data_IF_773584885520
#
_entry.id   IF_773584885520
#
_cell.length_a   1.000
_cell.length_b   1.000
_cell.length_c   1.000
_cell.angle_alpha   90.00
_cell.angle_beta   90.00
_cell.angle_gamma   90.00
#
_symmetry.space_group_name_H-M   'P 1'
#
loop_
_entity.id
_entity.type
_entity.pdbx_description
1 polymer ?
2 polymer ?
3 non-polymer ?
4 non-polymer ?
5 water ?
#
# COMPACT_ATOMS: atom_id res chain seq x y z
N UNK A 6 -9.20 29.58 -7.66
CA UNK A 6 -9.34 29.27 -6.24
C UNK A 6 -8.13 28.58 -5.61
N UNK A 7 -7.40 29.31 -4.78
CA UNK A 7 -6.18 28.78 -4.20
C UNK A 7 -6.09 29.20 -2.74
N UNK A 8 -5.70 28.27 -1.88
CA UNK A 8 -5.86 28.45 -0.45
C UNK A 8 -4.85 29.46 0.08
N UNK A 9 -5.15 29.97 1.28
CA UNK A 9 -4.40 31.03 1.95
C UNK A 9 -3.94 30.60 3.35
N UNK A 10 -3.74 29.28 3.62
CA UNK A 10 -3.57 28.79 4.98
C UNK A 10 -2.64 27.60 5.20
N UNK A 11 -3.02 26.74 6.13
CA UNK A 11 -2.16 25.61 6.50
C UNK A 11 -2.29 24.52 5.46
N UNK A 12 -1.21 23.76 5.28
CA UNK A 12 -1.10 22.70 4.29
C UNK A 12 -1.20 21.35 4.96
N UNK A 13 -1.97 20.44 4.37
CA UNK A 13 -2.17 19.11 4.91
C UNK A 13 -1.69 18.08 3.91
N UNK A 14 -0.85 17.15 4.35
CA UNK A 14 -0.43 16.02 3.52
C UNK A 14 -1.14 14.77 4.02
N UNK A 15 -1.98 14.17 3.17
CA UNK A 15 -2.64 12.90 3.48
C UNK A 15 -2.09 11.83 2.55
N UNK A 16 -1.27 10.92 3.04
CA UNK A 16 -0.73 9.88 2.17
C UNK A 16 -1.81 8.86 1.82
N UNK A 17 -1.67 8.26 0.65
CA UNK A 17 -2.65 7.32 0.13
C UNK A 17 -1.92 6.18 -0.54
N UNK A 18 -2.68 5.11 -0.81
CA UNK A 18 -2.19 3.97 -1.57
C UNK A 18 -3.23 3.67 -2.62
N UNK A 19 -2.78 3.42 -3.85
CA UNK A 19 -3.70 3.11 -4.93
C UNK A 19 -3.08 1.99 -5.76
N UNK A 20 -3.94 1.27 -6.47
CA UNK A 20 -3.48 0.17 -7.30
C UNK A 20 -4.57 -0.88 -7.46
N UNK A 21 -4.16 -2.13 -7.70
CA UNK A 21 -5.17 -3.16 -7.85
C UNK A 21 -4.68 -4.50 -7.31
N UNK A 22 -5.64 -5.34 -6.99
CA UNK A 22 -5.42 -6.76 -6.80
C UNK A 22 -6.09 -7.47 -7.97
N UNK A 23 -5.58 -8.65 -8.32
CA UNK A 23 -6.22 -9.45 -9.36
C UNK A 23 -5.97 -10.93 -9.08
N UNK A 24 -6.97 -11.77 -9.36
CA UNK A 24 -6.89 -13.20 -9.15
C UNK A 24 -7.18 -13.93 -10.47
N UNK A 25 -6.37 -14.94 -10.77
CA UNK A 25 -6.37 -15.52 -12.12
C UNK A 25 -7.28 -16.73 -12.21
N UNK A 26 -7.48 -17.17 -13.45
CA UNK A 26 -8.43 -18.22 -13.81
C UNK A 26 -9.78 -17.97 -13.13
N UNK A 27 -10.49 -16.99 -13.69
CA UNK A 27 -11.79 -16.62 -13.19
C UNK A 27 -12.48 -15.52 -13.98
N UNK A 30 -15.03 -18.04 -17.26
CA UNK A 30 -14.42 -18.06 -18.57
C UNK A 30 -15.41 -18.47 -19.67
N UNK A 31 -16.29 -19.45 -19.39
CA UNK A 31 -17.19 -19.92 -20.43
C UNK A 31 -18.25 -18.87 -20.76
N UNK A 32 -18.70 -18.11 -19.78
CA UNK A 32 -19.75 -17.11 -20.05
C UNK A 32 -19.25 -16.05 -21.01
N UNK A 33 -17.97 -15.66 -20.91
CA UNK A 33 -17.51 -14.47 -21.60
C UNK A 33 -16.02 -14.50 -21.96
N UNK A 34 -15.33 -15.61 -21.75
CA UNK A 34 -13.90 -15.70 -22.04
C UNK A 34 -13.00 -14.97 -21.06
N UNK A 35 -13.53 -14.46 -19.96
CA UNK A 35 -12.71 -13.69 -19.04
C UNK A 35 -11.77 -14.59 -18.26
N UNK A 36 -10.60 -14.04 -17.90
CA UNK A 36 -9.55 -14.80 -17.26
C UNK A 36 -9.23 -14.37 -15.84
N UNK A 37 -9.69 -13.18 -15.41
CA UNK A 37 -9.28 -12.59 -14.14
C UNK A 37 -10.42 -11.80 -13.52
N UNK A 38 -10.51 -11.84 -12.19
CA UNK A 38 -11.22 -10.84 -11.43
C UNK A 38 -10.21 -9.88 -10.83
N UNK A 39 -10.55 -8.60 -10.82
CA UNK A 39 -9.64 -7.62 -10.25
C UNK A 39 -10.43 -6.53 -9.54
N UNK A 40 -9.77 -5.89 -8.58
CA UNK A 40 -10.27 -4.74 -7.85
C UNK A 40 -9.23 -3.65 -7.91
N UNK A 41 -9.61 -2.46 -8.37
CA UNK A 41 -8.78 -1.26 -8.35
C UNK A 41 -9.25 -0.34 -7.22
N UNK A 42 -8.33 0.30 -6.54
CA UNK A 42 -8.73 0.96 -5.30
C UNK A 42 -7.79 2.09 -4.93
N UNK A 43 -8.32 3.00 -4.09
CA UNK A 43 -7.55 4.02 -3.37
C UNK A 43 -7.92 3.91 -1.90
N UNK A 44 -6.93 3.89 -1.01
CA UNK A 44 -7.14 3.88 0.43
C UNK A 44 -6.11 4.79 1.08
N UNK A 45 -6.33 5.21 2.33
CA UNK A 45 -5.29 5.98 3.03
C UNK A 45 -4.16 5.06 3.48
N UNK A 46 -2.96 5.61 3.54
CA UNK A 46 -1.81 4.81 3.99
C UNK A 46 -2.03 4.28 5.40
N UNK A 47 -2.38 5.16 6.32
CA UNK A 47 -2.86 4.80 7.64
C UNK A 47 -4.37 4.95 7.63
N UNK A 48 -5.06 4.06 8.30
CA UNK A 48 -6.51 4.12 8.23
C UNK A 48 -7.04 5.41 8.83
N UNK A 49 -8.04 5.97 8.18
CA UNK A 49 -8.77 7.14 8.63
C UNK A 49 -10.01 7.25 7.75
N UNK A 50 -11.01 7.93 8.25
CA UNK A 50 -12.23 8.18 7.49
C UNK A 50 -11.88 9.22 6.44
N UNK A 51 -11.50 8.74 5.26
CA UNK A 51 -11.17 9.56 4.08
C UNK A 51 -12.38 10.33 3.52
N UNK A 52 -13.63 9.98 3.93
CA UNK A 52 -14.82 10.78 3.67
C UNK A 52 -14.80 12.14 4.35
N UNK A 53 -13.92 12.35 5.34
CA UNK A 53 -13.79 13.69 5.92
C UNK A 53 -13.51 14.73 4.84
N UNK A 54 -12.81 14.36 3.77
CA UNK A 54 -12.40 15.32 2.75
C UNK A 54 -12.60 14.82 1.32
N UNK A 55 -12.61 13.52 1.04
CA UNK A 55 -12.93 13.06 -0.30
C UNK A 55 -14.44 13.11 -0.51
N UNK A 56 -14.85 13.74 -1.61
CA UNK A 56 -16.25 13.72 -2.05
C UNK A 56 -16.57 12.44 -2.84
N UNK A 57 -15.71 12.09 -3.79
CA UNK A 57 -15.98 10.96 -4.69
C UNK A 57 -14.73 10.68 -5.48
N UNK A 58 -14.58 9.44 -5.90
CA UNK A 58 -13.42 9.02 -6.67
C UNK A 58 -13.90 8.34 -7.96
N UNK A 59 -13.38 8.78 -9.10
CA UNK A 59 -13.74 8.24 -10.40
C UNK A 59 -12.66 7.30 -10.89
N UNK A 60 -13.09 6.16 -11.42
CA UNK A 60 -12.18 5.22 -12.08
C UNK A 60 -12.61 5.15 -13.55
N UNK A 61 -11.76 5.67 -14.43
CA UNK A 61 -12.04 5.66 -15.87
C UNK A 61 -11.35 4.44 -16.48
N UNK A 62 -12.15 3.50 -16.98
CA UNK A 62 -11.67 2.25 -17.55
C UNK A 62 -11.49 2.32 -19.07
N UNK A 63 -10.94 1.24 -19.63
CA UNK A 63 -10.75 1.14 -21.07
C UNK A 63 -12.10 1.05 -21.78
N UNK A 64 -12.13 1.48 -23.05
CA UNK A 64 -13.40 1.61 -23.74
C UNK A 64 -14.06 0.26 -23.97
N UNK A 65 -13.32 -0.84 -23.86
CA UNK A 65 -13.89 -2.17 -24.00
C UNK A 65 -14.90 -2.48 -22.90
N UNK A 66 -14.85 -1.75 -21.79
CA UNK A 66 -15.86 -1.91 -20.77
C UNK A 66 -17.11 -1.14 -21.15
N UNK A 67 -18.26 -1.79 -21.02
CA UNK A 67 -19.50 -1.05 -21.02
C UNK A 67 -19.46 -0.12 -19.83
N UNK A 68 -19.77 1.15 -20.07
CA UNK A 68 -19.69 2.16 -19.03
C UNK A 68 -18.28 2.21 -18.45
N UNK A 69 -17.34 2.84 -19.14
CA UNK A 69 -15.98 2.90 -18.60
C UNK A 69 -15.81 3.86 -17.45
N UNK A 70 -16.74 4.80 -17.24
CA UNK A 70 -16.63 5.73 -16.12
C UNK A 70 -17.33 5.15 -14.89
N UNK A 71 -16.54 4.85 -13.86
CA UNK A 71 -17.03 4.31 -12.60
C UNK A 71 -16.80 5.31 -11.47
N UNK A 72 -17.78 5.50 -10.62
CA UNK A 72 -17.66 6.51 -9.57
C UNK A 72 -18.09 5.90 -8.25
N UNK A 73 -17.27 6.11 -7.22
CA UNK A 73 -17.55 5.64 -5.86
C UNK A 73 -17.46 6.81 -4.89
N UNK A 74 -18.48 6.96 -4.05
CA UNK A 74 -18.60 8.11 -3.16
C UNK A 74 -18.38 7.80 -1.68
N UNK A 75 -18.43 6.53 -1.28
CA UNK A 75 -18.29 6.12 0.11
C UNK A 75 -17.23 5.02 0.20
N UNK A 76 -16.52 4.94 1.32
CA UNK A 76 -15.51 3.89 1.46
C UNK A 76 -16.14 2.52 1.45
N UNK A 77 -15.40 1.47 1.03
CA UNK A 77 -14.06 1.55 0.47
C UNK A 77 -14.09 1.99 -0.98
N UNK A 78 -13.13 2.81 -1.37
CA UNK A 78 -13.11 3.37 -2.71
C UNK A 78 -12.49 2.33 -3.63
N UNK A 79 -13.33 1.45 -4.16
CA UNK A 79 -12.86 0.33 -4.96
C UNK A 79 -13.87 0.00 -6.05
N UNK A 80 -13.37 -0.56 -7.14
CA UNK A 80 -14.17 -1.01 -8.25
C UNK A 80 -13.68 -2.41 -8.56
N UNK A 81 -14.59 -3.37 -8.61
CA UNK A 81 -14.24 -4.76 -8.85
C UNK A 81 -14.80 -5.16 -10.20
N UNK A 82 -14.05 -5.95 -10.94
CA UNK A 82 -14.47 -6.21 -12.30
C UNK A 82 -13.82 -7.51 -12.76
N UNK A 83 -14.27 -8.05 -13.89
CA UNK A 83 -13.57 -9.14 -14.54
C UNK A 83 -13.13 -8.71 -15.93
N UNK A 84 -12.04 -9.29 -16.40
CA UNK A 84 -11.54 -8.86 -17.69
C UNK A 84 -10.58 -9.87 -18.25
N UNK A 85 -10.01 -9.52 -19.40
CA UNK A 85 -8.99 -10.32 -20.04
C UNK A 85 -7.69 -9.59 -20.21
N UNK A 86 -7.69 -8.27 -20.04
CA UNK A 86 -6.58 -7.46 -20.47
C UNK A 86 -6.14 -6.45 -19.43
N UNK A 87 -4.88 -6.04 -19.60
CA UNK A 87 -4.27 -4.96 -18.85
C UNK A 87 -4.36 -3.67 -19.66
N UNK A 88 -4.63 -2.57 -18.95
CA UNK A 88 -4.75 -1.25 -19.54
C UNK A 88 -4.53 -0.24 -18.42
N UNK A 89 -4.37 1.00 -18.82
CA UNK A 89 -4.16 2.10 -17.91
C UNK A 89 -5.50 2.65 -17.44
N UNK A 90 -5.63 2.81 -16.11
CA UNK A 90 -6.84 3.34 -15.48
C UNK A 90 -6.52 4.73 -14.97
N UNK A 91 -7.42 5.68 -15.20
CA UNK A 91 -7.27 7.03 -14.69
C UNK A 91 -8.13 7.16 -13.44
N UNK A 92 -7.50 7.49 -12.32
CA UNK A 92 -8.20 7.67 -11.04
C UNK A 92 -8.21 9.16 -10.73
N UNK A 93 -9.40 9.75 -10.62
CA UNK A 93 -9.55 11.18 -10.34
C UNK A 93 -10.25 11.34 -9.01
N UNK A 94 -9.59 11.98 -8.05
CA UNK A 94 -10.11 12.18 -6.70
C UNK A 94 -10.66 13.61 -6.59
N UNK A 95 -11.94 13.74 -6.22
CA UNK A 95 -12.63 15.01 -6.03
C UNK A 95 -12.91 15.28 -4.55
N UNK A 96 -12.82 16.55 -4.16
CA UNK A 96 -12.85 16.93 -2.75
C UNK A 96 -14.17 17.58 -2.37
N UNK A 97 -14.54 17.39 -1.10
CA UNK A 97 -15.72 18.05 -0.55
C UNK A 97 -15.61 19.57 -0.70
N UNK A 98 -14.44 20.14 -0.40
CA UNK A 98 -14.26 21.59 -0.49
C UNK A 98 -14.14 21.99 -1.96
N UNK A 99 -14.97 22.91 -2.44
CA UNK A 99 -15.04 23.16 -3.91
C UNK A 99 -13.85 23.93 -4.45
N UNK A 100 -12.98 24.44 -3.60
CA UNK A 100 -11.79 25.13 -4.03
C UNK A 100 -10.54 24.28 -3.92
N UNK A 101 -10.67 23.04 -3.46
CA UNK A 101 -9.58 22.08 -3.50
C UNK A 101 -9.70 21.33 -4.82
N UNK A 102 -8.75 21.55 -5.72
CA UNK A 102 -8.84 21.01 -7.06
C UNK A 102 -8.64 19.50 -7.05
N UNK A 103 -9.18 18.78 -8.03
CA UNK A 103 -9.09 17.31 -8.04
C UNK A 103 -7.67 16.83 -8.27
N UNK A 104 -7.46 15.57 -7.89
CA UNK A 104 -6.17 14.90 -8.03
C UNK A 104 -6.37 13.78 -9.04
N UNK A 105 -5.48 13.71 -10.04
CA UNK A 105 -5.57 12.68 -11.07
C UNK A 105 -4.40 11.71 -10.93
N UNK A 106 -4.72 10.44 -10.74
CA UNK A 106 -3.76 9.36 -10.70
C UNK A 106 -3.91 8.49 -11.94
N UNK A 107 -2.83 7.81 -12.30
CA UNK A 107 -2.80 6.85 -13.41
C UNK A 107 -2.26 5.52 -12.90
N UNK A 108 -2.93 4.43 -13.24
CA UNK A 108 -2.53 3.13 -12.75
C UNK A 108 -2.65 2.10 -13.86
N UNK A 109 -1.55 1.41 -14.13
CA UNK A 109 -1.55 0.32 -15.07
C UNK A 109 -2.02 -0.91 -14.31
N UNK A 110 -3.20 -1.39 -14.70
CA UNK A 110 -3.78 -2.62 -14.17
C UNK A 110 -2.92 -3.81 -14.52
N UNK A 111 -2.57 -4.59 -13.50
CA UNK A 111 -1.73 -5.76 -13.66
C UNK A 111 -2.57 -7.00 -13.37
N UNK A 112 -2.47 -8.03 -14.24
CA UNK A 112 -3.22 -9.27 -14.07
C UNK A 112 -2.37 -10.51 -13.88
N UNK A 113 -1.25 -10.65 -14.58
CA UNK A 113 -0.50 -11.91 -14.57
C UNK A 113 0.96 -11.78 -14.12
N UNK A 121 4.88 -20.01 -14.51
CA UNK A 121 3.76 -19.24 -13.99
C UNK A 121 2.90 -20.07 -13.04
N UNK A 122 3.15 -19.95 -11.74
CA UNK A 122 2.44 -20.76 -10.76
C UNK A 122 1.48 -19.98 -9.89
N UNK A 123 1.76 -18.70 -9.62
CA UNK A 123 0.98 -17.95 -8.66
C UNK A 123 -0.27 -17.35 -9.32
N UNK A 124 -1.34 -17.25 -8.52
CA UNK A 124 -2.65 -16.88 -9.01
C UNK A 124 -2.98 -15.41 -8.80
N UNK A 125 -2.42 -14.79 -7.75
CA UNK A 125 -2.80 -13.45 -7.31
C UNK A 125 -1.69 -12.44 -7.57
N UNK A 126 -2.08 -11.22 -7.89
CA UNK A 126 -1.12 -10.16 -8.10
C UNK A 126 -1.63 -8.91 -7.40
N UNK A 127 -0.72 -8.19 -6.74
CA UNK A 127 -0.99 -6.92 -6.08
C UNK A 127 -0.02 -5.88 -6.61
N UNK A 128 -0.53 -4.82 -7.26
CA UNK A 128 0.33 -3.75 -7.77
C UNK A 128 -0.16 -2.44 -7.16
N UNK A 129 0.68 -1.85 -6.31
CA UNK A 129 0.22 -0.92 -5.30
C UNK A 129 1.21 0.23 -5.20
N UNK A 130 0.73 1.46 -5.25
CA UNK A 130 1.64 2.59 -5.18
C UNK A 130 1.27 3.58 -4.08
N UNK A 131 2.31 4.18 -3.52
CA UNK A 131 2.21 5.22 -2.52
C UNK A 131 2.18 6.59 -3.20
N UNK A 132 1.28 7.45 -2.72
CA UNK A 132 1.30 8.84 -3.13
C UNK A 132 0.86 9.67 -1.93
N UNK A 133 0.78 10.99 -2.12
CA UNK A 133 0.37 11.91 -1.07
C UNK A 133 -0.52 13.00 -1.67
N UNK A 134 -1.71 13.17 -1.11
CA UNK A 134 -2.55 14.32 -1.43
C UNK A 134 -2.20 15.52 -0.54
N UNK A 135 -1.82 16.64 -1.15
CA UNK A 135 -1.53 17.88 -0.45
C UNK A 135 -2.82 18.71 -0.47
N UNK A 136 -3.60 18.64 0.61
CA UNK A 136 -4.73 19.52 0.77
C UNK A 136 -4.21 20.84 1.32
N UNK A 137 -5.09 21.79 1.52
CA UNK A 137 -4.79 22.89 2.42
C UNK A 137 -5.97 23.05 3.36
N UNK A 138 -5.67 23.20 4.66
CA UNK A 138 -6.70 23.28 5.69
C UNK A 138 -6.96 24.73 6.10
N UNK A 139 -8.12 25.02 6.66
CA UNK A 139 -8.32 26.32 7.33
C UNK A 139 -7.34 26.55 8.46
N UNK A 140 -6.96 27.83 8.65
CA UNK A 140 -5.89 28.23 9.58
C UNK A 140 -6.42 28.64 10.94
N UNK A 141 -7.27 27.77 11.52
CA UNK A 141 -7.71 27.83 12.92
C UNK A 141 -6.67 28.28 13.95
N UNK B 15 4.27 11.60 19.11
CA UNK B 15 4.26 11.10 17.73
C UNK B 15 4.21 9.58 17.71
N UNK B 16 3.00 9.01 17.79
CA UNK B 16 2.89 7.55 17.76
C UNK B 16 3.22 7.02 16.37
N UNK B 17 4.39 6.37 16.29
CA UNK B 17 4.95 5.84 15.05
C UNK B 17 5.15 4.36 15.29
N UNK B 18 4.44 3.52 14.51
CA UNK B 18 4.54 2.08 14.60
C UNK B 18 5.70 1.59 13.73
N UNK B 19 6.19 0.39 14.04
CA UNK B 19 7.33 -0.21 13.35
C UNK B 19 7.30 -1.71 13.56
N UNK B 20 7.93 -2.44 12.63
CA UNK B 20 7.93 -3.89 12.70
C UNK B 20 7.89 -4.52 11.33
N UNK B 21 7.34 -5.73 11.20
CA UNK B 21 7.19 -6.26 9.86
C UNK B 21 5.91 -7.07 9.71
N UNK B 22 5.49 -7.23 8.45
CA UNK B 22 4.50 -8.21 8.05
C UNK B 22 5.20 -9.29 7.25
N UNK B 23 4.52 -10.42 7.09
CA UNK B 23 5.08 -11.51 6.28
C UNK B 23 3.99 -12.50 5.89
N UNK B 24 4.25 -13.21 4.80
CA UNK B 24 3.37 -14.30 4.33
C UNK B 24 4.22 -15.46 3.85
N UNK B 25 4.05 -16.63 4.48
CA UNK B 25 4.56 -17.89 3.93
C UNK B 25 3.77 -18.23 2.68
N UNK B 26 4.44 -18.70 1.63
CA UNK B 26 3.82 -18.42 0.36
C UNK B 26 4.08 -19.55 -0.62
N UNK B 35 12.67 -19.53 -1.81
CA UNK B 35 12.32 -18.93 -0.52
C UNK B 35 10.93 -19.40 -0.04
N UNK B 36 10.59 -19.08 1.21
CA UNK B 36 9.26 -19.39 1.75
C UNK B 36 8.47 -18.19 2.20
N UNK B 37 9.07 -17.01 2.24
CA UNK B 37 8.38 -15.88 2.84
C UNK B 37 8.68 -14.64 2.04
N UNK B 38 7.67 -13.81 1.88
CA UNK B 38 7.85 -12.41 1.54
C UNK B 38 7.54 -11.59 2.78
N UNK B 39 8.36 -10.56 3.03
CA UNK B 39 8.17 -9.73 4.20
C UNK B 39 8.50 -8.27 3.90
N UNK B 40 7.93 -7.40 4.71
CA UNK B 40 8.16 -5.97 4.62
C UNK B 40 8.43 -5.44 6.02
N UNK B 41 9.62 -4.87 6.23
CA UNK B 41 9.98 -4.15 7.44
C UNK B 41 9.71 -2.67 7.23
N UNK B 42 9.29 -1.97 8.27
CA UNK B 42 8.83 -0.61 8.05
C UNK B 42 8.82 0.19 9.34
N UNK B 43 8.85 1.50 9.18
CA UNK B 43 8.40 2.44 10.20
C UNK B 43 7.45 3.41 9.53
N UNK B 44 6.38 3.76 10.24
CA UNK B 44 5.38 4.65 9.67
C UNK B 44 4.62 5.34 10.81
N UNK B 45 3.95 6.45 10.54
CA UNK B 45 3.10 7.07 11.57
C UNK B 45 1.92 6.19 11.92
N UNK B 46 1.44 6.30 13.15
CA UNK B 46 0.20 5.60 13.49
C UNK B 46 -1.00 6.34 12.90
N UNK B 47 -0.99 7.67 12.96
CA UNK B 47 -2.00 8.46 12.29
C UNK B 47 -1.58 8.69 10.85
N UNK B 48 -2.56 8.94 9.99
CA UNK B 48 -2.25 9.15 8.59
C UNK B 48 -1.64 10.53 8.37
N UNK B 49 -0.33 10.64 8.51
CA UNK B 49 0.30 11.93 8.37
C UNK B 49 1.56 11.76 7.56
N UNK B 50 2.17 12.89 7.25
CA UNK B 50 3.44 12.91 6.53
C UNK B 50 4.57 12.85 7.55
N UNK B 51 5.14 11.65 7.72
CA UNK B 51 6.25 11.49 8.64
C UNK B 51 7.49 12.25 8.18
N UNK B 52 7.56 12.61 6.89
CA UNK B 52 8.65 13.43 6.39
C UNK B 52 8.60 14.86 6.93
N UNK B 53 7.52 15.23 7.63
CA UNK B 53 7.51 16.49 8.36
C UNK B 53 8.47 16.46 9.54
N UNK B 54 8.88 15.28 10.02
CA UNK B 54 9.74 15.20 11.18
C UNK B 54 10.72 14.02 11.15
N UNK B 55 10.86 13.31 10.03
CA UNK B 55 11.81 12.21 9.88
C UNK B 55 12.86 12.58 8.84
N UNK B 56 14.14 12.55 9.23
CA UNK B 56 15.24 12.79 8.31
C UNK B 56 15.23 11.75 7.18
N UNK B 57 15.42 10.49 7.55
CA UNK B 57 15.49 9.30 6.70
C UNK B 57 15.62 8.10 7.63
N UNK B 58 15.33 6.91 7.11
CA UNK B 58 15.31 5.70 7.93
C UNK B 58 16.27 4.69 7.33
N UNK B 59 17.10 4.11 8.17
CA UNK B 59 18.12 3.14 7.75
C UNK B 59 17.77 1.75 8.27
N UNK B 60 17.76 0.77 7.38
CA UNK B 60 17.39 -0.61 7.72
C UNK B 60 18.61 -1.50 7.55
N UNK B 61 19.27 -1.81 8.67
CA UNK B 61 20.45 -2.68 8.69
C UNK B 61 19.99 -4.13 8.63
N UNK B 62 20.14 -4.76 7.47
CA UNK B 62 19.72 -6.15 7.30
C UNK B 62 20.81 -7.10 7.77
N UNK B 63 20.50 -8.39 7.72
CA UNK B 63 21.43 -9.42 8.14
C UNK B 63 22.57 -9.53 7.15
N UNK B 64 23.74 -9.95 7.65
CA UNK B 64 24.95 -10.08 6.83
C UNK B 64 24.76 -10.90 5.56
N UNK B 65 23.65 -11.64 5.44
CA UNK B 65 23.38 -12.50 4.30
C UNK B 65 22.56 -11.82 3.23
N UNK B 66 22.24 -10.54 3.38
CA UNK B 66 21.51 -9.82 2.36
C UNK B 66 22.48 -8.88 1.66
N UNK B 67 22.28 -8.69 0.36
CA UNK B 67 23.08 -7.70 -0.35
C UNK B 67 22.81 -6.31 0.18
N UNK B 68 23.89 -5.55 0.39
CA UNK B 68 23.79 -4.19 0.90
C UNK B 68 22.93 -4.16 2.16
N UNK B 69 23.45 -4.64 3.31
CA UNK B 69 22.60 -4.81 4.49
C UNK B 69 22.07 -3.50 5.07
N UNK B 70 22.84 -2.41 4.97
CA UNK B 70 22.38 -1.09 5.39
C UNK B 70 21.53 -0.52 4.26
N UNK B 71 20.23 -0.68 4.37
CA UNK B 71 19.31 -0.23 3.34
C UNK B 71 18.81 1.17 3.69
N UNK B 72 18.96 2.09 2.76
CA UNK B 72 18.75 3.51 3.00
C UNK B 72 17.51 3.95 2.25
N UNK B 73 16.51 4.43 2.98
CA UNK B 73 15.31 5.00 2.39
C UNK B 73 15.18 6.44 2.86
N UNK B 74 15.19 7.36 1.90
CA UNK B 74 14.96 8.77 2.18
C UNK B 74 13.50 9.12 1.96
N UNK B 75 13.00 8.87 0.75
CA UNK B 75 11.63 9.25 0.43
C UNK B 75 10.66 8.20 0.94
N UNK B 76 9.56 8.59 1.58
CA UNK B 76 8.60 7.61 2.10
C UNK B 76 7.93 6.87 0.96
N UNK B 77 7.36 5.68 1.20
CA UNK B 77 7.21 4.96 2.48
C UNK B 77 8.51 4.36 2.98
N UNK B 78 8.73 4.43 4.31
CA UNK B 78 9.92 3.88 4.94
C UNK B 78 9.69 2.38 5.14
N UNK B 79 9.82 1.64 4.04
CA UNK B 79 9.66 0.19 4.10
C UNK B 79 10.56 -0.49 3.10
N UNK B 80 11.07 -1.64 3.51
CA UNK B 80 11.89 -2.52 2.69
C UNK B 80 11.15 -3.85 2.57
N UNK B 81 10.90 -4.27 1.33
CA UNK B 81 10.20 -5.52 1.03
C UNK B 81 11.17 -6.52 0.40
N UNK B 82 11.13 -7.76 0.88
CA UNK B 82 12.00 -8.81 0.38
C UNK B 82 11.31 -10.16 0.52
N UNK B 83 11.90 -11.17 -0.11
CA UNK B 83 11.62 -12.55 0.22
C UNK B 83 12.83 -13.11 0.98
N UNK B 84 12.56 -14.09 1.84
CA UNK B 84 13.66 -14.74 2.51
C UNK B 84 13.22 -16.09 3.00
N UNK B 85 14.08 -16.71 3.80
CA UNK B 85 13.74 -17.96 4.45
C UNK B 85 13.89 -17.94 5.97
N UNK B 86 14.57 -16.93 6.55
CA UNK B 86 14.94 -16.98 7.94
C UNK B 86 14.70 -15.68 8.68
N UNK B 87 14.67 -15.80 10.00
CA UNK B 87 14.44 -14.70 10.92
C UNK B 87 15.78 -14.19 11.45
N UNK B 88 15.83 -12.91 11.79
CA UNK B 88 17.05 -12.23 12.21
C UNK B 88 16.65 -10.84 12.67
N UNK B 89 17.51 -10.19 13.45
CA UNK B 89 17.09 -8.86 13.93
C UNK B 89 17.51 -7.80 12.91
N UNK B 90 16.75 -6.70 12.91
CA UNK B 90 16.94 -5.59 11.98
C UNK B 90 17.21 -4.35 12.81
N UNK B 91 18.22 -3.59 12.44
CA UNK B 91 18.59 -2.36 13.12
C UNK B 91 18.09 -1.19 12.28
N UNK B 92 17.38 -0.26 12.93
CA UNK B 92 16.63 0.79 12.24
C UNK B 92 17.13 2.14 12.77
N UNK B 93 17.89 2.85 11.95
CA UNK B 93 18.39 4.19 12.31
C UNK B 93 17.44 5.28 11.81
N UNK B 103 19.59 9.13 15.45
CA UNK B 103 19.02 8.97 16.79
C UNK B 103 17.75 8.10 16.77
N UNK B 104 17.35 7.59 17.95
CA UNK B 104 16.20 6.70 18.12
C UNK B 104 16.40 5.38 17.38
N UNK B 105 17.46 4.65 17.73
CA UNK B 105 17.72 3.36 17.13
C UNK B 105 16.81 2.31 17.72
N UNK B 106 16.06 1.63 16.86
CA UNK B 106 15.17 0.56 17.29
C UNK B 106 15.70 -0.77 16.79
N UNK B 107 15.31 -1.85 17.48
CA UNK B 107 15.69 -3.19 17.11
C UNK B 107 14.44 -4.02 16.90
N UNK B 108 14.41 -4.78 15.81
CA UNK B 108 13.26 -5.60 15.48
C UNK B 108 13.75 -6.96 15.03
N UNK B 109 13.16 -8.01 15.61
CA UNK B 109 13.37 -9.36 15.13
C UNK B 109 12.40 -9.58 13.99
N UNK B 110 12.92 -9.71 12.77
CA UNK B 110 12.05 -10.05 11.66
C UNK B 110 11.32 -11.35 11.99
N UNK B 111 9.99 -11.28 12.06
CA UNK B 111 9.18 -12.45 12.38
C UNK B 111 8.56 -12.97 11.09
N UNK B 112 8.93 -14.19 10.72
CA UNK B 112 8.31 -14.87 9.61
C UNK B 112 7.37 -15.97 10.07
N UNK B 113 7.64 -16.57 11.20
CA UNK B 113 6.98 -17.80 11.55
C UNK B 113 5.70 -17.50 12.31
N UNK B 114 4.58 -17.86 11.67
CA UNK B 114 3.27 -17.77 12.28
C UNK B 114 3.23 -18.67 13.49
N UNK B 115 2.54 -18.23 14.55
CA UNK B 115 2.38 -19.11 15.68
C UNK B 115 1.35 -20.19 15.33
N UNK B 116 1.36 -21.25 16.15
CA UNK B 116 0.42 -22.33 15.91
C UNK B 116 -1.00 -21.84 16.06
N UNK B 117 -1.24 -21.01 17.08
CA UNK B 117 -2.56 -20.46 17.38
C UNK B 117 -3.16 -19.79 16.16
N UNK B 118 -2.43 -18.87 15.56
CA UNK B 118 -2.96 -18.20 14.38
C UNK B 118 -2.90 -19.08 13.15
N UNK B 119 -1.90 -19.98 13.07
CA UNK B 119 -1.95 -21.00 12.03
C UNK B 119 -3.24 -21.80 12.11
N UNK B 120 -3.69 -22.15 13.32
CA UNK B 120 -4.87 -22.98 13.45
C UNK B 120 -6.14 -22.20 13.10
N UNK B 121 -6.09 -20.86 13.23
CA UNK B 121 -7.20 -19.94 12.94
C UNK B 121 -7.26 -19.54 11.47
N UNK B 122 -6.36 -20.03 10.64
CA UNK B 122 -6.36 -19.69 9.22
C UNK B 122 -5.94 -18.27 8.87
N UNK B 123 -5.14 -17.61 9.71
CA UNK B 123 -4.59 -16.28 9.39
C UNK B 123 -3.44 -16.46 8.42
N UNK B 124 -3.63 -16.03 7.18
CA UNK B 124 -2.60 -16.20 6.16
C UNK B 124 -1.42 -15.27 6.36
N UNK B 125 -1.58 -14.21 7.16
CA UNK B 125 -0.63 -13.12 7.27
C UNK B 125 -0.09 -13.05 8.69
N UNK B 126 1.24 -12.94 8.82
CA UNK B 126 1.90 -12.81 10.11
C UNK B 126 2.40 -11.39 10.24
N UNK B 127 2.17 -10.79 11.39
CA UNK B 127 2.48 -9.39 11.61
C UNK B 127 3.12 -9.24 12.97
N UNK B 128 4.16 -8.42 13.03
CA UNK B 128 4.84 -8.13 14.28
C UNK B 128 5.07 -6.61 14.31
N UNK B 129 3.97 -5.86 14.46
CA UNK B 129 4.06 -4.42 14.62
C UNK B 129 4.22 -4.10 16.09
N UNK B 130 5.10 -3.15 16.39
CA UNK B 130 5.31 -2.70 17.77
C UNK B 130 4.87 -1.25 17.86
N UNK B 131 3.70 -1.06 18.50
CA UNK B 131 3.17 0.27 18.72
C UNK B 131 4.09 1.06 19.64
N UNK B 132 4.43 2.28 19.22
CA UNK B 132 5.40 3.11 19.90
C UNK B 132 4.75 4.48 20.07
N UNK B 133 5.29 5.31 20.97
CA UNK B 133 4.54 6.49 21.36
C UNK B 133 5.20 7.83 21.09
N UNK B 134 6.51 7.88 20.78
CA UNK B 134 7.17 9.16 20.50
C UNK B 134 8.49 8.88 19.82
N UNK B 135 9.21 9.97 19.53
CA UNK B 135 10.50 9.95 18.82
C UNK B 135 11.64 10.44 19.73
N UNK C 5 -7.60 3.06 -26.62
CA UNK C 5 -6.16 3.05 -26.33
C UNK C 5 -5.61 1.63 -26.32
N UNK C 6 -4.58 1.39 -25.50
CA UNK C 6 -3.94 0.07 -25.47
C UNK C 6 -4.41 -0.79 -24.30
N UNK C 8 -3.83 -4.99 -23.49
CA UNK C 8 -3.12 -6.15 -24.00
C UNK C 8 -3.23 -7.34 -23.07
N UNK C 9 -3.52 -8.48 -23.69
CA UNK C 9 -3.65 -9.77 -23.01
C UNK C 9 -2.26 -10.35 -22.79
N UNK C 10 -2.15 -11.51 -22.12
CA UNK C 10 -0.77 -12.03 -21.97
C UNK C 10 -0.18 -12.53 -23.30
N UNK D 5 24.86 -12.20 14.19
CA UNK D 5 24.95 -12.89 12.89
C UNK D 5 23.93 -14.02 12.80
N UNK D 6 23.05 -14.12 13.79
CA UNK D 6 22.13 -15.26 13.89
C UNK D 6 20.94 -15.15 12.93
N UNK D 8 17.87 -17.98 11.56
CA UNK D 8 17.41 -19.35 11.54
C UNK D 8 15.96 -19.45 11.08
N UNK D 9 15.63 -20.63 10.58
CA UNK D 9 14.30 -20.96 10.10
C UNK D 9 13.63 -21.81 11.20
N UNK D 10 12.70 -22.76 10.91
CA UNK D 10 12.31 -23.49 12.12
C UNK D 10 12.97 -24.88 12.24
#
# INVERSE_FOLDING_TARGET
>A
GSDSGGRVKGVTIVKPIVYGNVARYFGKKREEDGHTHQWTVYVKPYRNEDMSAYVKKIQFKLHESYGNPLRVVTKPPYEITETGWGEFEIIIKIFFIDPNERPVTLYHLLKLFQSDTNAMLGKKTVVSEFYDEMIFQDPTAM
>B
GSDSGGRVKGVTIVKPIVYGNVARYFGKKREEDGHTHQWTVYVKPYRNEDMSAYVKKIQFKLHESYGNPLRVVTKPPYEITETGWGEFEIIIKIFFIDPNERPVTLYHLLKLFQSDTNAMLGKKTVVSEFYDEMIFQDPTAM
>C
ATKAARXSAPATG
>D
ATKAARXSAPATG
#
